data_IF_087883473312
#
_entry.id   IF_087883473312
#
_cell.length_a   1.000
_cell.length_b   1.000
_cell.length_c   1.000
_cell.angle_alpha   90.00
_cell.angle_beta   90.00
_cell.angle_gamma   90.00
#
_symmetry.space_group_name_H-M   'P 1'
#
loop_
_entity.id
_entity.type
_entity.pdbx_description
1 polymer ?
#
# COMPACT_ATOMS: atom_id res chain seq x y z
N UNK A 1 -29.55 -13.40 0.12
CA UNK A 1 -28.46 -12.94 1.05
C UNK A 1 -27.24 -12.34 0.64
N UNK A 2 -26.55 -11.14 1.13
CA UNK A 2 -25.26 -10.78 0.32
C UNK A 2 -24.16 -11.86 -0.20
N UNK A 3 -24.35 -12.79 1.16
CA UNK A 3 -23.25 -13.98 1.04
C UNK A 3 -24.10 -15.08 -0.20
N UNK A 4 -24.73 -14.58 -0.58
CA UNK A 4 -24.87 -16.01 -2.02
C UNK A 4 -25.16 -15.13 -2.97
N UNK A 5 -24.67 -14.00 -3.27
CA UNK A 5 -24.41 -12.76 -4.41
C UNK A 5 -23.32 -13.14 -5.11
N UNK A 6 -23.25 -13.37 -6.37
CA UNK A 6 -22.00 -14.11 -7.13
C UNK A 6 -21.14 -12.44 -7.36
N UNK A 7 -21.68 -11.72 -7.61
CA UNK A 7 -20.46 -10.77 -7.70
C UNK A 7 -20.07 -10.44 -5.88
N UNK A 8 -20.60 -10.03 -4.96
CA UNK A 8 -20.22 -9.98 -3.93
C UNK A 8 -19.28 -10.74 -3.62
N UNK A 9 -19.24 -11.65 -3.65
CA UNK A 9 -18.59 -13.39 -3.56
C UNK A 9 -17.17 -12.96 -4.45
N UNK A 10 -17.07 -12.80 -5.74
CA UNK A 10 -15.92 -12.16 -6.91
C UNK A 10 -15.39 -10.87 -5.73
N UNK A 11 -15.95 -10.27 -5.85
CA UNK A 11 -15.72 -8.69 -5.45
C UNK A 11 -14.40 -8.89 -3.88
N UNK A 12 -15.39 -9.97 -2.95
CA UNK A 12 -14.32 -10.20 -1.72
C UNK A 12 -13.22 -10.81 -2.08
N UNK A 13 -13.21 -11.60 -3.10
CA UNK A 13 -12.35 -12.52 -3.58
C UNK A 13 -11.29 -11.76 -3.86
N UNK A 14 -11.21 -10.52 -5.08
CA UNK A 14 -10.24 -10.18 -5.39
C UNK A 14 -10.07 -9.22 -4.64
N UNK A 15 -10.44 -8.29 -3.19
CA UNK A 15 -9.60 -7.92 -2.23
C UNK A 15 -9.04 -8.48 -1.42
N UNK A 16 -9.28 -9.62 -1.21
CA UNK A 16 -8.48 -11.03 -0.85
C UNK A 16 -7.53 -10.38 -0.95
N UNK A 17 -7.10 -10.89 -2.37
CA UNK A 17 -5.98 -11.45 -3.49
C UNK A 17 -5.16 -9.77 -2.85
N UNK A 18 -5.38 -8.50 -3.15
CA UNK A 18 -4.84 -7.27 -3.19
C UNK A 18 -4.38 -7.20 -2.30
N UNK A 19 -4.98 -7.20 -1.07
CA UNK A 19 -4.76 -7.43 0.66
C UNK A 19 -3.42 -7.88 1.15
N UNK A 20 -4.13 -9.20 0.77
CA UNK A 20 -2.86 -10.18 0.87
C UNK A 20 -1.32 -10.57 0.23
N UNK A 21 -1.77 -9.32 -1.28
CA UNK A 21 0.08 -9.18 -1.80
C UNK A 21 0.51 -8.22 -1.12
N UNK A 22 -0.05 -6.85 -0.56
CA UNK A 22 0.21 -6.04 -0.20
C UNK A 22 1.01 -6.32 1.23
N UNK A 23 -0.04 -7.03 1.92
CA UNK A 23 0.87 -7.87 3.41
C UNK A 23 1.55 -8.65 3.03
N UNK A 24 2.20 -9.03 2.03
CA UNK A 24 3.36 -9.62 1.72
C UNK A 24 4.49 -9.35 1.47
N UNK A 25 4.55 -8.07 1.01
CA UNK A 25 5.28 -7.33 0.33
C UNK A 25 6.01 -6.05 2.03
N UNK A 26 4.92 -5.94 2.27
CA UNK A 26 4.67 -5.23 3.58
C UNK A 26 6.03 -6.37 4.53
N UNK A 27 5.68 -7.25 4.91
CA UNK A 27 6.33 -8.47 5.91
C UNK A 27 7.73 -8.32 5.14
N UNK A 28 8.48 -8.73 3.60
CA UNK A 28 8.90 -8.59 2.90
C UNK A 28 9.80 -7.35 3.40
N UNK A 29 9.10 -6.28 3.19
CA UNK A 29 9.97 -4.53 3.80
C UNK A 29 10.50 -5.12 5.14
N UNK A 30 10.42 -5.46 6.08
CA UNK A 30 9.91 -5.61 7.45
C UNK A 30 11.36 -6.35 7.77
N UNK A 31 11.51 -7.47 7.08
CA UNK A 31 12.08 -8.62 7.21
C UNK A 31 13.69 -8.10 6.55
N UNK A 32 13.65 -7.09 5.59
CA UNK A 32 15.09 -6.56 4.79
C UNK A 32 15.60 -5.57 5.75
N UNK A 33 15.24 -4.37 6.38
CA UNK A 33 15.06 -3.40 7.43
C UNK A 33 15.82 -3.93 8.39
N UNK A 34 15.41 -5.61 8.89
CA UNK A 34 15.80 -6.08 10.03
C UNK A 34 17.13 -6.95 10.00
N UNK A 35 17.27 -7.32 8.25
CA UNK A 35 18.43 -7.79 8.33
C UNK A 35 19.47 -6.74 8.06
N UNK A 36 19.22 -6.06 7.07
CA UNK A 36 20.14 -4.30 6.99
C UNK A 36 20.69 -3.77 8.31
N UNK A 37 19.82 -3.81 9.59
CA UNK A 37 20.14 -3.69 10.84
C UNK A 37 21.10 -4.23 11.33
N UNK A 38 21.23 -5.48 11.11
CA UNK A 38 22.47 -5.91 12.15
C UNK A 38 23.69 -5.82 11.47
N UNK A 39 23.97 -5.40 10.54
CA UNK A 39 25.23 -5.27 9.56
C UNK A 39 25.09 -3.26 9.55
N UNK A 40 26.87 -2.66 9.47
CA UNK A 40 26.83 -1.62 9.13
C UNK A 40 25.91 -0.95 7.73
N UNK A 41 25.52 0.05 7.81
CA UNK A 41 24.40 0.60 6.75
C UNK A 41 25.80 0.93 6.04
N UNK A 42 25.79 0.45 4.36
CA UNK A 42 26.13 1.57 2.86
C UNK A 42 24.98 2.02 2.58
N UNK A 43 25.62 2.52 1.37
CA UNK A 43 25.12 3.43 0.06
C UNK A 43 23.93 2.31 -0.16
N UNK A 44 24.82 1.07 -1.13
CA UNK A 44 24.09 0.00 -1.27
C UNK A 44 22.56 -0.38 -0.46
N UNK A 45 23.10 -1.04 0.75
CA UNK A 45 21.76 -1.78 1.75
C UNK A 45 21.05 -0.62 1.95
N UNK A 46 21.16 0.98 1.81
CA UNK A 46 20.33 2.08 2.09
C UNK A 46 19.30 2.15 0.92
N UNK A 47 19.66 1.92 0.00
CA UNK A 47 19.00 1.82 -0.87
C UNK A 47 17.77 0.39 -1.40
N UNK A 48 18.80 -0.45 -1.19
CA UNK A 48 17.77 -1.45 -1.33
C UNK A 48 16.55 -1.41 0.20
N UNK A 49 17.23 -0.93 1.47
CA UNK A 49 15.66 -0.64 2.38
C UNK A 49 14.63 0.09 1.49
N UNK A 50 15.16 1.13 0.93
CA UNK A 50 14.76 2.56 0.51
C UNK A 50 13.57 2.17 -0.49
N UNK A 51 14.08 1.08 -1.45
CA UNK A 51 13.43 0.27 -2.50
C UNK A 51 12.08 -0.42 -2.17
N UNK A 52 12.48 -1.40 -0.95
CA UNK A 52 11.86 -2.54 -0.52
C UNK A 52 10.78 -1.14 0.12
N UNK A 53 10.85 -0.55 1.30
CA UNK A 53 10.01 0.32 1.84
C UNK A 53 8.74 1.17 0.67
N UNK A 54 9.57 1.44 -0.69
CA UNK A 54 8.81 2.49 -1.52
C UNK A 54 7.45 0.82 -1.97
N UNK A 55 8.02 0.19 -2.28
CA UNK A 55 7.11 -1.22 -2.86
C UNK A 55 6.27 -1.29 -2.09
N UNK A 56 6.42 -1.63 -1.02
CA UNK A 56 5.83 -1.86 0.16
C UNK A 56 4.25 -0.59 0.51
N UNK A 57 4.94 0.83 0.48
CA UNK A 57 3.82 1.86 0.66
C UNK A 57 3.18 2.17 -0.91
N UNK A 58 3.50 1.74 -1.83
CA UNK A 58 2.93 1.66 -2.97
C UNK A 58 1.44 0.63 -3.09
N UNK A 59 2.08 -0.77 -2.88
CA UNK A 59 0.74 -1.43 -2.71
C UNK A 59 -0.05 -1.31 -1.46
N UNK A 60 0.26 -1.10 0.06
CA UNK A 60 -0.59 -1.19 0.63
C UNK A 60 -0.93 0.19 1.01
N UNK A 61 -0.82 1.29 0.01
CA UNK A 61 -1.98 2.66 -0.26
C UNK A 61 -3.28 2.27 -1.25
N UNK A 62 -2.48 1.26 -2.24
CA UNK A 62 -3.50 1.08 -3.29
C UNK A 62 -4.51 0.19 -2.68
N UNK A 63 -4.48 -0.50 -2.18
CA UNK A 63 -5.28 -2.00 -1.36
C UNK A 63 -5.91 -0.86 -0.11
N UNK A 64 -5.17 -0.25 0.43
CA UNK A 64 -6.23 0.70 1.40
C UNK A 64 -7.57 1.62 0.58
N UNK A 65 -6.66 1.78 -0.14
CA UNK A 65 -7.81 3.25 -1.05
C UNK A 65 -8.96 2.08 -1.91
N UNK A 66 -8.41 1.10 -2.47
CA UNK A 66 -9.56 0.18 -3.08
C UNK A 66 -10.76 -0.26 -2.33
N UNK A 67 -10.20 -1.16 -1.35
CA UNK A 67 -11.19 -1.87 -0.09
C UNK A 67 -11.88 -0.64 0.38
N UNK A 68 -11.51 0.56 0.43
CA UNK A 68 -12.40 1.40 1.78
C UNK A 68 -13.06 2.57 0.61
N UNK A 69 -13.01 2.27 -0.88
CA UNK A 69 -13.80 2.74 -1.88
C UNK A 69 -15.09 1.21 -2.14
N UNK A 70 -14.74 0.44 -2.59
CA UNK A 70 -15.32 -0.96 -2.63
C UNK A 70 -15.89 -1.47 -1.35
N UNK A 71 -16.04 -0.99 -0.18
CA UNK A 71 -16.74 -1.01 0.83
C UNK A 71 -18.04 -0.58 0.54
N UNK A 72 -18.44 0.81 0.03
CA UNK A 72 -19.47 1.17 -0.63
C UNK A 72 -20.37 0.53 -1.39
N UNK A 73 -19.54 0.04 -2.59
CA UNK A 73 -20.32 -1.28 -3.52
C UNK A 73 -20.64 -2.02 -2.68
N UNK A 74 -20.15 -2.30 -1.92
CA UNK A 74 -20.82 -4.19 -1.25
C UNK A 74 -21.30 -3.90 -0.06
N UNK A 75 -21.72 -3.01 0.86
CA UNK A 75 -22.57 -2.82 1.45
C UNK A 75 -23.65 -1.62 1.30
N UNK A 76 -23.70 -1.35 -0.11
CA UNK A 76 -25.04 -0.51 -1.07
C UNK A 76 -24.99 1.10 -0.77
N UNK A 77 -26.29 1.46 -0.96
CA UNK A 77 -26.17 2.71 -1.20
C UNK A 77 -26.38 3.66 0.93
N UNK A 78 -26.89 2.53 1.36
CA UNK A 78 -27.25 2.97 2.83
C UNK A 78 -25.84 2.92 3.50
N UNK A 79 -24.67 2.81 3.02
CA UNK A 79 -23.29 2.84 3.21
C UNK A 79 -22.80 3.89 3.42
N UNK A 80 -23.49 4.90 2.72
CA UNK A 80 -23.34 6.23 2.51
C UNK A 80 -23.89 7.44 3.73
N UNK A 81 -24.76 6.78 4.34
CA UNK A 81 -25.40 7.84 5.01
C UNK A 81 -24.36 8.15 6.36
N UNK A 82 -24.20 9.19 6.89
CA UNK A 82 -23.61 9.69 7.88
C UNK A 82 -23.66 9.01 8.89
N UNK A 83 -24.92 8.73 9.71
CA UNK A 83 -24.62 8.04 10.88
C UNK A 83 -23.35 6.48 10.69
N UNK A 84 -23.18 6.14 9.70
CA UNK A 84 -22.48 4.83 9.16
C UNK A 84 -21.20 5.48 9.50
N UNK A 85 -20.84 6.74 9.08
CA UNK A 85 -19.34 7.47 8.92
C UNK A 85 -18.21 6.51 8.43
N UNK A 86 -18.70 5.30 7.17
CA UNK A 86 -18.10 4.81 6.55
C UNK A 86 -16.83 5.18 5.48
N UNK A 87 -16.89 6.85 4.96
CA UNK A 87 -15.91 7.70 4.18
C UNK A 87 -14.92 7.63 5.21
N UNK A 88 -14.94 7.62 6.57
CA UNK A 88 -13.76 7.99 7.51
C UNK A 88 -12.67 7.03 7.12
N UNK A 89 -12.64 5.65 6.98
CA UNK A 89 -11.46 4.60 6.15
C UNK A 89 -11.12 5.38 5.05
N UNK A 90 -11.68 5.85 4.21
CA UNK A 90 -11.58 6.09 2.60
C UNK A 90 -10.38 7.44 2.94
N UNK A 91 -11.32 8.36 3.58
CA UNK A 91 -10.48 9.78 4.13
C UNK A 91 -9.40 9.48 4.51
N UNK A 92 -9.33 8.64 5.39
CA UNK A 92 -7.76 8.35 6.35
C UNK A 92 -7.27 7.49 5.52
N UNK A 93 -6.97 6.71 4.62
CA UNK A 93 -6.21 6.24 3.38
C UNK A 93 -5.51 7.04 2.51
N UNK A 94 -6.67 8.07 2.09
CA UNK A 94 -6.32 9.22 0.83
C UNK A 94 -5.18 9.89 1.63
N UNK A 95 -5.49 10.35 2.80
CA UNK A 95 -4.62 11.44 3.53
C UNK A 95 -2.94 11.00 3.74
N UNK A 96 -3.01 9.58 3.55
CA UNK A 96 -1.94 8.79 3.73
C UNK A 96 -0.98 8.92 2.64
N UNK A 97 -1.67 8.70 1.30
CA UNK A 97 -0.99 9.28 -0.25
C UNK A 97 -0.92 10.47 -0.60
N UNK A 98 -1.09 11.11 0.42
CA UNK A 98 -1.05 12.83 0.24
C UNK A 98 0.47 13.19 1.13
N UNK A 99 0.49 12.77 2.12
CA UNK A 99 1.38 13.35 2.99
C UNK A 99 2.84 12.75 2.67
N UNK A 100 3.16 11.86 1.98
CA UNK A 100 3.93 12.00 0.67
C UNK A 100 4.18 11.12 0.01
N UNK A 101 3.67 11.85 -1.50
CA UNK A 101 2.86 11.51 -2.28
C UNK A 101 3.65 9.78 -3.16
N UNK A 102 3.08 9.25 -3.23
CA UNK A 102 2.90 8.10 -3.82
C UNK A 102 3.60 7.89 -4.70
N UNK A 103 3.18 8.76 -5.86
CA UNK A 103 4.09 8.87 -7.09
C UNK A 103 5.30 9.16 -7.19
N UNK A 104 5.56 10.03 -5.98
CA UNK A 104 7.45 9.50 -6.42
C UNK A 104 8.16 8.45 -5.32
N UNK A 105 7.25 7.68 -4.93
CA UNK A 105 8.26 6.35 -4.88
C UNK A 105 7.93 5.27 -6.05
N UNK A 106 6.59 5.50 -6.93
CA UNK A 106 7.02 4.94 -8.46
C UNK A 106 8.15 5.50 -9.18
N UNK A 107 8.14 7.07 -8.92
CA UNK A 107 9.71 7.38 -9.81
C UNK A 107 10.75 7.55 -9.39
N UNK A 108 11.12 6.68 -7.69
CA UNK A 108 12.14 6.00 -7.36
C UNK A 108 12.65 4.87 -7.79
N UNK A 109 11.18 4.46 -7.61
CA UNK A 109 11.82 2.70 -8.15
C UNK A 109 11.95 2.39 -9.53
N UNK A 110 11.06 3.41 -10.65
CA UNK A 110 11.50 3.23 -11.80
C UNK A 110 12.90 3.85 -12.13
N UNK A 111 13.24 4.84 -11.58
CA UNK A 111 14.87 5.57 -11.89
C UNK A 111 15.64 4.23 -11.30
N UNK A 112 15.60 3.36 -10.03
CA UNK A 112 16.32 2.55 -10.08
C UNK A 112 16.78 1.85 -10.87
N UNK A 113 15.73 1.46 -11.51
CA UNK A 113 15.48 -0.28 -12.30
C UNK A 113 16.03 0.00 -13.62
N UNK A 114 15.42 1.04 -14.09
CA UNK A 114 15.75 1.53 -15.34
C UNK A 114 17.40 2.53 -15.47
N UNK A 115 17.89 3.22 -14.57
CA UNK A 115 19.11 3.91 -14.98
C UNK A 115 19.98 3.58 -13.55
N UNK A 116 19.71 2.82 -12.91
CA UNK A 116 20.67 2.71 -11.56
C UNK A 116 20.43 3.50 -10.48
N UNK A 117 20.19 4.40 -10.77
CA UNK A 117 20.04 5.77 -9.76
C UNK A 117 19.56 5.22 -8.16
N UNK A 118 20.70 5.35 -7.67
CA UNK A 118 20.78 4.91 -5.83
C UNK A 118 19.65 5.87 -5.34
N UNK A 119 18.50 5.48 -4.61
CA UNK A 119 17.96 6.30 -3.77
C UNK A 119 18.51 7.21 -2.43
N UNK A 120 18.84 8.34 -2.36
CA UNK A 120 19.28 9.26 -1.23
C UNK A 120 18.94 8.71 -0.31
N UNK A 121 20.07 8.66 0.74
CA UNK A 121 19.57 8.63 2.53
C UNK A 121 18.95 9.91 2.66
N UNK A 122 17.15 9.81 3.25
CA UNK A 122 16.55 10.92 3.45
C UNK A 122 15.77 10.38 4.21
N UNK A 123 15.36 11.23 5.02
CA UNK A 123 13.99 10.76 6.23
C UNK A 123 12.63 10.42 5.04
N UNK A 124 12.41 10.75 4.11
CA UNK A 124 11.58 10.78 3.50
C UNK A 124 11.53 9.46 2.26
N UNK A 125 12.92 9.29 2.42
CA UNK A 125 13.06 7.80 1.35
C UNK A 125 12.51 6.52 1.59
#
# INVERSE_FOLDING_TARGET
QATDDPYIIQEVGQLQIEVNAARQVLLHAARTLDEIARHPVTDATSAEASIAVARAKILTTEAALNASEKLFALAGSSATREAHNLDRHWRNARVHTLHDPVRWKYHLLGNYLLNGVLPRRHQWN
#
